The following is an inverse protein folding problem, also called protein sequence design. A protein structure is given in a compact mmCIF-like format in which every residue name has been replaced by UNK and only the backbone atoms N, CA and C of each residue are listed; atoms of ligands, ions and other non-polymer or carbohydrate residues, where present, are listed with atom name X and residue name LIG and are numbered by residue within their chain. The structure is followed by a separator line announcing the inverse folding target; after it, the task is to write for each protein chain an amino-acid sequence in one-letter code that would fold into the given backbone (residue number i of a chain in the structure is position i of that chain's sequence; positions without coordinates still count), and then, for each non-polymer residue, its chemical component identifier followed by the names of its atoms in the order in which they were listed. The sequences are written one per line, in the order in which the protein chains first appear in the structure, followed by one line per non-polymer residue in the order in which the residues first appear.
data_IF_594548584527
#
_entry.id   IF_594548584527
#
_cell.length_a   1.000
_cell.length_b   1.000
_cell.length_c   1.000
_cell.angle_alpha   90.00
_cell.angle_beta   90.00
_cell.angle_gamma   90.00
#
_symmetry.space_group_name_H-M   'P 1'
#
loop_
_entity.id
_entity.type
_entity.pdbx_description
1 polymer ?
#
# COMPACT_ATOMS: atom_id res chain seq x y z
N UNK A 1 -31.83 -6.21 -8.25
CA UNK A 1 -32.14 -5.06 -7.79
C UNK A 1 -33.89 -5.21 -7.43
N UNK A 2 -33.83 -5.09 -6.22
CA UNK A 2 -34.99 -4.76 -6.10
C UNK A 2 -35.76 -3.16 -6.31
N UNK A 3 -36.05 -2.66 -7.79
CA UNK A 3 -36.41 -1.59 -7.74
C UNK A 3 -37.56 -0.83 -6.59
N UNK A 4 -37.16 -0.68 -5.78
CA UNK A 4 -37.80 0.86 -5.11
C UNK A 4 -38.46 1.67 -5.66
N UNK A 5 -40.01 1.39 -6.20
CA UNK A 5 -40.52 2.65 -6.96
C UNK A 5 -39.80 4.05 -7.05
N UNK A 6 -39.48 4.93 -7.68
CA UNK A 6 -39.14 6.64 -7.69
C UNK A 6 -40.11 7.07 -6.83
N UNK A 7 -39.54 8.01 -5.90
CA UNK A 7 -40.19 8.08 -4.57
C UNK A 7 -41.33 9.72 -5.53
N UNK A 8 -40.86 9.75 -6.82
CA UNK A 8 -41.50 10.97 -7.48
C UNK A 8 -41.39 10.94 -9.18
N UNK A 9 -41.67 11.94 -9.64
CA UNK A 9 -41.03 12.29 -11.35
C UNK A 9 -39.54 13.38 -11.12
N UNK A 10 -38.65 12.70 -11.81
CA UNK A 10 -37.55 13.63 -11.96
C UNK A 10 -37.27 15.25 -12.45
N UNK A 11 -36.71 16.17 -11.03
CA UNK A 11 -37.05 17.91 -11.51
C UNK A 11 -35.43 17.97 -11.22
N UNK A 12 -35.21 19.21 -11.83
CA UNK A 12 -34.12 19.83 -11.88
C UNK A 12 -34.18 21.35 -11.21
N UNK A 13 -33.39 21.59 -10.11
CA UNK A 13 -33.41 22.84 -9.77
C UNK A 13 -32.24 23.79 -9.81
N UNK A 14 -32.53 25.17 -10.56
CA UNK A 14 -31.45 25.90 -11.19
C UNK A 14 -31.52 27.29 -11.82
N UNK A 15 -30.59 28.46 -11.06
CA UNK A 15 -31.01 29.36 -11.51
C UNK A 15 -32.62 30.46 -11.11
N UNK A 16 -32.72 30.03 -10.30
CA UNK A 16 -34.08 30.49 -9.94
C UNK A 16 -35.01 29.42 -10.76
N UNK A 17 -35.10 28.62 -11.02
CA UNK A 17 -36.15 27.70 -11.75
C UNK A 17 -36.42 26.41 -11.51
N UNK A 18 -37.44 25.41 -11.62
CA UNK A 18 -38.04 24.13 -11.27
C UNK A 18 -38.25 24.04 -12.93
N UNK A 19 -37.64 22.84 -13.01
CA UNK A 19 -38.01 22.19 -14.61
C UNK A 19 -38.40 20.54 -14.38
N UNK A 20 -39.55 20.62 -14.78
CA UNK A 20 -40.34 19.28 -14.72
C UNK A 20 -40.63 18.60 -16.16
N UNK A 21 -40.60 17.05 -16.32
CA UNK A 21 -41.36 16.93 -17.21
C UNK A 21 -42.89 16.64 -17.45
N UNK A 22 -43.33 17.25 -18.05
CA UNK A 22 -44.92 17.41 -18.13
C UNK A 22 -45.45 16.99 -19.41
N UNK A 23 -46.02 15.90 -19.77
CA UNK A 23 -46.37 15.52 -21.05
C UNK A 23 -45.53 15.31 -22.28
N UNK A 24 -44.32 14.76 -21.97
CA UNK A 24 -43.26 14.49 -22.61
C UNK A 24 -42.30 16.17 -22.72
N UNK A 25 -42.48 17.22 -22.37
CA UNK A 25 -42.37 18.18 -22.84
C UNK A 25 -41.41 18.57 -21.30
N UNK A 26 -40.47 19.67 -21.05
CA UNK A 26 -39.87 20.00 -20.16
C UNK A 26 -40.53 21.20 -19.55
N UNK A 27 -41.08 21.53 -18.72
CA UNK A 27 -41.67 22.50 -18.10
C UNK A 27 -41.08 23.36 -17.34
N UNK A 28 -41.38 24.77 -17.31
CA UNK A 28 -40.60 25.61 -16.03
C UNK A 28 -41.26 26.42 -15.91
N UNK A 29 -40.96 26.36 -14.42
CA UNK A 29 -41.31 27.55 -13.30
C UNK A 29 -40.71 28.37 -12.80
N UNK A 30 -40.41 29.39 -12.15
CA UNK A 30 -40.39 30.07 -11.39
C UNK A 30 -40.37 29.56 -9.83
N UNK A 31 -38.76 29.58 -9.11
CA UNK A 31 -38.75 28.94 -8.01
C UNK A 31 -37.79 29.82 -6.90
N UNK A 32 -38.21 30.44 -6.36
CA UNK A 32 -37.25 31.48 -5.60
C UNK A 32 -36.15 30.77 -4.86
N UNK A 33 -36.22 29.58 -4.48
CA UNK A 33 -35.43 28.52 -3.60
C UNK A 33 -34.18 27.95 -4.34
N UNK A 34 -34.76 27.94 -5.67
CA UNK A 34 -33.41 27.86 -7.24
C UNK A 34 -32.45 28.90 -6.98
N UNK A 35 -32.45 29.83 -6.16
CA UNK A 35 -31.18 31.05 -6.44
C UNK A 35 -30.01 30.25 -5.59
N UNK A 36 -29.67 28.88 -5.50
CA UNK A 36 -28.37 28.43 -4.85
C UNK A 36 -27.80 28.34 -6.19
N UNK A 37 -26.16 27.87 -5.98
CA UNK A 37 -24.79 28.29 -6.73
C UNK A 37 -24.61 27.05 -7.68
N UNK A 38 -25.16 26.16 -7.58
CA UNK A 38 -25.46 25.07 -8.52
C UNK A 38 -26.84 24.22 -8.92
N UNK A 39 -26.55 22.79 -9.97
CA UNK A 39 -27.94 22.41 -10.54
C UNK A 39 -28.07 21.50 -9.05
N UNK A 40 -29.62 21.47 -8.64
CA UNK A 40 -29.67 19.98 -7.86
C UNK A 40 -30.73 19.28 -8.89
N UNK A 41 -30.19 18.27 -8.73
CA UNK A 41 -31.38 17.11 -9.24
C UNK A 41 -32.24 16.40 -7.68
N UNK A 42 -33.59 16.55 -8.33
CA UNK A 42 -34.91 16.36 -7.33
C UNK A 42 -35.87 15.29 -7.65
N UNK A 43 -36.34 14.33 -6.83
CA UNK A 43 -37.86 13.50 -7.17
C UNK A 43 -38.82 14.65 -6.45
N UNK A 44 -39.71 15.23 -7.65
CA UNK A 44 -40.92 15.82 -7.56
C UNK A 44 -42.18 14.76 -7.47
N UNK A 45 -42.91 14.98 -6.04
CA UNK A 45 -44.21 14.33 -5.84
C UNK A 45 -45.36 15.32 -5.34
N UNK A 46 -46.36 15.78 -6.27
CA UNK A 46 -46.91 17.05 -6.28
C UNK A 46 -46.35 18.19 -5.89
N UNK A 47 -45.93 18.83 -4.90
CA UNK A 47 -45.60 20.21 -4.29
C UNK A 47 -44.44 19.62 -3.38
N UNK A 48 -44.29 17.93 -3.05
CA UNK A 48 -43.12 17.83 -2.25
C UNK A 48 -41.64 17.58 -3.27
N UNK A 49 -40.85 18.47 -2.62
CA UNK A 49 -39.66 17.95 -3.37
C UNK A 49 -38.77 17.43 -2.42
N UNK A 50 -37.92 16.53 -2.83
CA UNK A 50 -36.95 16.20 -1.98
C UNK A 50 -35.79 15.65 -3.25
N UNK A 51 -34.22 15.89 -2.45
CA UNK A 51 -33.17 15.71 -3.07
C UNK A 51 -33.25 14.11 -3.58
N UNK A 52 -32.59 14.15 -4.94
CA UNK A 52 -32.44 12.55 -5.64
C UNK A 52 -31.06 11.93 -5.01
N UNK A 53 -30.08 12.62 -4.65
CA UNK A 53 -29.04 11.96 -4.12
C UNK A 53 -28.68 12.47 -2.39
N UNK A 54 -28.53 12.18 -1.58
CA UNK A 54 -28.31 12.02 -0.03
C UNK A 54 -27.15 12.78 0.12
N UNK A 55 -27.05 13.98 1.14
CA UNK A 55 -25.65 14.49 1.51
C UNK A 55 -24.68 13.42 1.61
N UNK A 56 -24.97 12.75 2.44
CA UNK A 56 -23.90 11.45 2.08
C UNK A 56 -23.66 11.35 0.77
N UNK A 57 -24.60 10.40 -0.16
CA UNK A 57 -23.92 10.05 -1.49
C UNK A 57 -23.05 11.23 -2.33
N UNK A 58 -23.47 12.76 -2.18
CA UNK A 58 -23.07 14.11 -2.47
C UNK A 58 -21.61 13.55 -2.03
N UNK A 59 -21.37 13.61 -0.85
CA UNK A 59 -20.13 13.40 -0.18
C UNK A 59 -19.12 12.21 -0.85
N UNK A 60 -19.73 11.36 -0.62
CA UNK A 60 -19.31 9.68 -1.33
C UNK A 60 -18.73 10.13 -2.41
N UNK A 61 -19.48 10.77 -3.36
CA UNK A 61 -18.92 11.04 -4.96
C UNK A 61 -17.58 12.20 -4.64
N UNK A 62 -17.65 13.06 -4.43
CA UNK A 62 -16.88 13.63 -4.16
C UNK A 62 -15.57 13.30 -3.39
N UNK A 63 -15.49 12.44 -2.51
CA UNK A 63 -14.18 11.79 -1.90
C UNK A 63 -13.56 11.10 -2.67
N UNK A 64 -14.45 10.22 -3.40
CA UNK A 64 -14.33 9.11 -4.23
C UNK A 64 -13.71 9.51 -5.49
N UNK A 65 -13.94 10.57 -6.06
CA UNK A 65 -13.93 11.07 -7.45
C UNK A 65 -12.45 11.07 -7.99
N UNK A 66 -11.18 10.71 -8.73
CA UNK A 66 -9.79 10.84 -9.16
C UNK A 66 -9.08 10.02 -8.31
N UNK A 67 -10.16 9.33 -7.14
CA UNK A 67 -9.09 8.26 -6.48
C UNK A 67 -9.80 6.39 -7.40
N UNK A 68 -8.66 5.63 -6.24
CA UNK A 68 -8.85 3.91 -7.33
C UNK A 68 -10.05 3.74 -6.33
N UNK A 69 -10.50 3.80 -4.58
CA UNK A 69 -11.36 3.33 -4.12
C UNK A 69 -12.77 3.86 -4.54
N UNK A 70 -13.56 2.69 -3.83
CA UNK A 70 -14.41 2.47 -4.35
C UNK A 70 -16.10 3.28 -3.13
N UNK A 71 -15.37 3.06 -1.95
CA UNK A 71 -16.34 2.95 -0.71
C UNK A 71 -15.49 3.72 0.58
N UNK A 72 -16.58 4.62 1.17
CA UNK A 72 -16.06 5.96 2.47
C UNK A 72 -16.47 4.80 3.30
N UNK A 73 -15.77 5.25 4.94
CA UNK A 73 -15.82 5.05 5.88
C UNK A 73 -17.69 4.65 6.21
N UNK A 74 -18.18 6.04 6.17
CA UNK A 74 -19.82 6.13 5.99
C UNK A 74 -20.60 5.18 5.48
N UNK A 75 -20.15 5.01 4.24
CA UNK A 75 -20.61 3.97 3.23
C UNK A 75 -20.74 2.53 3.78
N UNK A 76 -19.70 1.72 4.32
CA UNK A 76 -19.82 0.88 5.22
C UNK A 76 -20.22 0.79 6.70
N UNK A 77 -20.17 1.71 7.62
CA UNK A 77 -20.81 1.73 8.83
C UNK A 77 -22.76 1.86 8.59
N UNK A 78 -23.09 2.44 7.07
CA UNK A 78 -24.49 2.69 6.84
C UNK A 78 -24.88 1.06 6.33
N UNK A 79 -23.80 0.16 6.03
CA UNK A 79 -24.04 -1.35 5.17
C UNK A 79 -23.73 -2.03 6.34
N UNK A 80 -23.28 -2.06 7.34
CA UNK A 80 -22.86 -2.82 8.49
C UNK A 80 -24.30 -2.36 9.55
N UNK A 81 -24.67 -1.02 9.96
CA UNK A 81 -26.07 -1.12 10.46
C UNK A 81 -27.18 -1.56 10.07
N UNK A 82 -27.42 -1.24 8.40
CA UNK A 82 -28.35 -2.22 7.75
C UNK A 82 -28.32 -3.87 8.06
N UNK A 83 -27.07 -4.13 7.76
CA UNK A 83 -27.00 -5.51 8.45
C UNK A 83 -27.43 -6.17 9.51
N UNK A 84 -26.60 -5.28 10.58
CA UNK A 84 -27.10 -5.52 11.92
C UNK A 84 -28.70 -5.63 12.28
N UNK A 85 -29.60 -4.66 11.41
CA UNK A 85 -30.83 -4.65 11.84
C UNK A 85 -31.76 -5.44 11.31
N UNK A 86 -30.81 -6.45 9.70
CA UNK A 86 -31.36 -7.63 9.10
C UNK A 86 -30.85 -8.57 10.14
N UNK A 87 -30.66 -8.82 11.36
CA UNK A 87 -30.11 -10.05 11.97
C UNK A 87 -28.88 -10.60 11.92
N UNK A 88 -27.73 -9.75 11.04
CA UNK A 88 -26.45 -10.15 11.15
C UNK A 88 -25.42 -9.37 12.04
N UNK A 89 -25.83 -8.76 13.49
CA UNK A 89 -25.20 -8.28 14.27
C UNK A 89 -23.59 -8.30 14.08
N UNK A 90 -23.16 -9.05 13.87
CA UNK A 90 -21.60 -9.51 14.03
C UNK A 90 -21.02 -9.33 12.81
N UNK A 91 -21.46 -8.87 11.52
CA UNK A 91 -20.67 -8.77 10.66
C UNK A 91 -20.02 -7.74 10.34
N UNK A 92 -19.30 -8.16 9.45
CA UNK A 92 -17.66 -7.27 9.28
C UNK A 92 -17.01 -6.82 7.82
N UNK A 93 -16.45 -5.97 7.70
CA UNK A 93 -16.03 -5.57 6.71
C UNK A 93 -14.44 -5.96 6.40
N UNK A 94 -13.83 -5.98 5.71
CA UNK A 94 -12.37 -6.00 5.38
C UNK A 94 -11.45 -5.74 3.80
N UNK A 95 -10.73 -4.53 4.83
CA UNK A 95 -10.30 -4.05 3.53
C UNK A 95 -8.52 -3.66 4.30
N UNK A 96 -7.89 -3.21 3.14
CA UNK A 96 -6.56 -2.56 3.42
C UNK A 96 -5.87 -2.98 4.52
N UNK A 97 -6.18 -4.46 4.67
CA UNK A 97 -5.21 -5.16 5.55
C UNK A 97 -5.93 -5.18 7.09
N UNK A 98 -7.14 -4.22 7.27
CA UNK A 98 -7.88 -4.56 8.42
C UNK A 98 -9.33 -4.75 8.69
N UNK A 99 -9.64 -5.31 9.59
CA UNK A 99 -11.41 -6.05 9.93
C UNK A 99 -11.67 -4.69 10.47
N UNK A 100 -13.35 -3.96 9.89
CA UNK A 100 -14.09 -3.12 10.29
C UNK A 100 -15.24 -3.38 10.27
N UNK A 101 -15.65 -3.18 11.54
CA UNK A 101 -16.86 -3.00 12.43
C UNK A 101 -17.66 -1.91 13.18
N UNK A 102 -18.64 -2.42 13.74
CA UNK A 102 -19.51 -1.14 14.41
C UNK A 102 -18.88 -1.26 16.06
N UNK A 103 -18.44 -0.50 16.54
CA UNK A 103 -18.54 -0.15 18.44
C UNK A 103 -19.95 -0.18 19.26
N UNK A 104 -19.90 -0.75 20.54
CA UNK A 104 -21.23 -0.78 20.78
C UNK A 104 -22.03 0.90 20.45
N UNK A 105 -20.92 2.33 20.09
CA UNK A 105 -21.26 3.41 20.27
C UNK A 105 -21.94 3.24 18.95
N UNK A 106 -21.91 2.21 17.61
CA UNK A 106 -21.73 2.64 16.20
C UNK A 106 -21.47 3.11 15.38
N UNK A 107 -20.10 3.55 16.00
CA UNK A 107 -18.81 4.22 15.70
C UNK A 107 -17.96 2.71 14.43
N UNK A 108 -17.61 3.27 13.80
CA UNK A 108 -16.60 2.54 12.89
C UNK A 108 -15.26 2.20 13.70
N UNK A 109 -14.71 0.95 13.73
CA UNK A 109 -13.62 0.59 14.25
C UNK A 109 -12.73 0.24 13.91
N UNK A 110 -11.62 0.13 13.60
CA UNK A 110 -10.44 -1.02 12.52
C UNK A 110 -9.85 -1.35 13.80
N UNK A 111 -9.96 -2.81 12.87
CA UNK A 111 -8.83 -3.30 14.16
C UNK A 111 -8.15 -4.64 13.30
N UNK A 112 -6.91 -5.21 13.95
CA UNK A 112 -6.10 -6.33 13.42
C UNK A 112 -6.67 -7.63 13.69
N UNK A 113 -6.77 -7.93 12.59
CA UNK A 113 -7.45 -9.84 12.87
C UNK A 113 -6.62 -10.61 11.64
N UNK A 114 -6.18 -11.33 11.57
CA UNK A 114 -5.99 -12.51 11.10
C UNK A 114 -6.42 -12.87 9.44
N UNK A 115 -7.70 -12.97 9.57
CA UNK A 115 -8.59 -12.49 8.35
C UNK A 115 -8.62 -11.18 7.32
N UNK A 116 -7.85 -10.67 7.96
CA UNK A 116 -7.38 -9.53 7.19
C UNK A 116 -6.04 -9.14 6.59
N UNK A 117 -5.35 -9.90 6.87
CA UNK A 117 -4.30 -10.58 6.55
C UNK A 117 -4.10 -10.25 4.80
N UNK A 118 -3.09 -9.48 4.14
CA UNK A 118 -3.21 -9.95 2.89
C UNK A 118 -2.82 -11.17 2.12
N UNK A 119 -3.23 -11.57 0.89
CA UNK A 119 -3.11 -12.68 0.44
C UNK A 119 -1.86 -12.68 -0.16
N UNK A 120 -0.53 -13.26 -0.06
CA UNK A 120 0.75 -13.14 -0.64
C UNK A 120 0.33 -14.47 -2.04
N UNK A 121 0.63 -13.64 -2.93
CA UNK A 121 0.43 -14.53 -4.58
C UNK A 121 1.85 -14.71 -4.35
N UNK A 122 2.21 -15.58 -4.43
CA UNK A 122 3.72 -16.60 -4.50
C UNK A 122 3.65 -16.42 -6.20
N UNK A 123 4.41 -15.29 -6.85
CA UNK A 123 4.71 -15.12 -7.87
C UNK A 123 6.02 -15.99 -8.26
N UNK A 124 5.97 -17.02 -8.66
CA UNK A 124 7.36 -17.24 -9.10
C UNK A 124 8.07 -16.63 -10.07
N UNK A 125 8.87 -15.88 -9.89
CA UNK A 125 9.97 -15.50 -11.21
C UNK A 125 10.50 -16.18 -11.91
N UNK A 126 10.62 -16.29 -12.80
CA UNK A 126 12.17 -17.05 -14.24
C UNK A 126 13.20 -16.61 -13.21
N UNK A 127 13.67 -17.69 -12.92
CA UNK A 127 15.14 -17.53 -11.94
C UNK A 127 16.11 -17.45 -12.88
N UNK A 128 16.38 -16.14 -13.42
CA UNK A 128 17.78 -15.84 -13.90
C UNK A 128 19.02 -16.46 -12.81
N UNK A 129 19.75 -16.60 -14.07
CA UNK A 129 21.27 -16.53 -13.42
C UNK A 129 21.65 -15.63 -12.61
N UNK A 130 22.66 -15.45 -11.65
CA UNK A 130 22.26 -14.89 -10.54
C UNK A 130 22.94 -13.24 -10.89
N UNK A 131 23.81 -13.10 -12.06
CA UNK A 131 24.52 -12.19 -12.51
C UNK A 131 23.25 -11.47 -13.34
N UNK A 132 22.46 -11.75 -13.72
CA UNK A 132 21.36 -11.53 -14.45
C UNK A 132 19.99 -11.14 -13.53
N UNK A 133 20.02 -11.33 -12.49
CA UNK A 133 19.02 -11.23 -11.33
C UNK A 133 19.27 -9.95 -10.73
N UNK A 134 20.74 -9.37 -10.92
CA UNK A 134 20.96 -8.40 -9.75
C UNK A 134 20.80 -6.74 -10.68
N UNK A 135 20.67 -6.09 -9.68
CA UNK A 135 20.14 -4.56 -9.68
C UNK A 135 21.52 -4.37 -10.02
N UNK A 136 21.56 -2.57 -10.37
CA UNK A 136 22.70 -2.05 -10.90
C UNK A 136 23.09 -1.84 -10.24
N UNK A 137 23.70 -2.05 -9.23
CA UNK A 137 24.46 -2.20 -7.67
C UNK A 137 24.73 -3.51 -7.43
N UNK A 138 24.24 -4.42 -8.61
CA UNK A 138 24.22 -5.60 -7.43
C UNK A 138 23.59 -6.13 -6.12
N UNK A 139 24.25 -6.77 -5.15
CA UNK A 139 23.63 -6.91 -4.13
C UNK A 139 23.26 -6.43 -3.18
N UNK A 140 24.01 -5.32 -2.96
CA UNK A 140 23.17 -4.15 -2.25
C UNK A 140 22.06 -3.79 -2.78
N UNK A 141 21.32 -3.33 -4.11
CA UNK A 141 20.23 -3.12 -4.29
C UNK A 141 18.96 -3.53 -2.95
N UNK A 142 19.51 -5.07 -2.53
CA UNK A 142 18.50 -5.70 -1.94
C UNK A 142 19.56 -5.50 -0.32
N UNK A 143 20.37 -6.09 -0.47
CA UNK A 143 21.45 -6.57 1.09
C UNK A 143 22.06 -4.80 1.59
N UNK A 144 21.24 -3.95 0.95
CA UNK A 144 22.05 -2.69 1.82
C UNK A 144 21.04 -2.17 3.12
N UNK A 145 21.80 -2.04 4.47
CA UNK A 145 21.28 -1.32 5.62
C UNK A 145 20.18 -0.42 5.14
N UNK A 146 19.60 0.37 4.19
CA UNK A 146 18.60 1.04 3.99
C UNK A 146 18.23 0.50 2.26
N UNK A 147 17.92 -0.90 2.41
CA UNK A 147 17.45 -0.99 0.99
C UNK A 147 16.06 -1.01 1.22
N UNK A 148 15.37 -0.33 -0.19
CA UNK A 148 14.02 -0.50 -0.24
C UNK A 148 13.18 -1.76 -0.14
N UNK A 149 14.03 -2.65 -1.01
CA UNK A 149 13.14 -3.83 -1.12
C UNK A 149 12.93 -4.57 0.21
N UNK A 150 13.41 -4.45 0.96
CA UNK A 150 13.29 -4.98 2.32
C UNK A 150 12.55 -4.21 3.15
N UNK A 151 13.06 -2.79 3.36
CA UNK A 151 12.78 -1.91 4.87
C UNK A 151 11.46 -0.89 3.78
N UNK A 152 11.12 -1.11 2.56
CA UNK A 152 10.28 -0.29 1.97
C UNK A 152 8.59 -0.11 2.77
N UNK A 153 7.83 0.80 3.67
CA UNK A 153 6.56 0.25 3.83
C UNK A 153 5.67 -0.07 2.96
N UNK A 154 5.05 -0.94 2.56
CA UNK A 154 3.61 -1.25 1.95
C UNK A 154 2.51 -0.96 2.79
N UNK A 155 1.71 -0.52 1.92
CA UNK A 155 0.44 -0.06 2.35
C UNK A 155 -0.46 -1.34 1.77
N UNK A 156 -1.28 -1.55 3.01
CA UNK A 156 -2.84 -2.28 2.78
C UNK A 156 -3.61 -1.73 1.38
N UNK A 157 -3.72 -2.54 0.50
CA UNK A 157 -4.88 -2.01 -0.51
C UNK A 157 -6.19 -2.32 -0.27
N UNK A 158 -7.36 -1.69 -0.90
CA UNK A 158 -8.53 -2.01 -1.03
C UNK A 158 -9.80 -1.04 -1.17
N UNK A 159 -10.47 -1.23 -1.55
CA UNK A 159 -11.85 -0.47 -2.10
C UNK A 159 -12.04 0.51 -0.88
N UNK A 160 -12.08 0.87 0.15
CA UNK A 160 -11.91 1.79 1.09
C UNK A 160 -11.24 2.82 1.04
N UNK A 161 -11.61 3.69 1.08
CA UNK A 161 -10.96 5.13 1.23
C UNK A 161 -10.80 5.54 2.80
N UNK A 162 -9.42 5.07 3.35
CA UNK A 162 -9.76 5.27 5.08
C UNK A 162 -7.97 5.62 5.10
N UNK A 163 -7.56 6.23 6.27
CA UNK A 163 -6.50 5.81 6.80
C UNK A 163 -6.09 4.85 7.17
N UNK A 164 -6.63 4.18 8.17
CA UNK A 164 -7.14 2.86 8.89
C UNK A 164 -6.18 2.02 7.94
N UNK A 165 -5.01 1.62 7.69
CA UNK A 165 -4.96 0.35 6.76
C UNK A 165 -3.65 -0.17 7.36
N UNK A 166 -3.28 -1.19 7.24
CA UNK A 166 -2.01 -2.02 7.62
C UNK A 166 -1.14 -1.54 6.92
N UNK A 167 0.14 -1.24 7.75
CA UNK A 167 1.22 -0.71 6.89
C UNK A 167 2.55 -1.21 7.59
N UNK A 168 3.02 -2.46 6.56
CA UNK A 168 4.22 -3.34 6.97
C UNK A 168 5.60 -2.91 6.10
N UNK A 169 6.60 -3.45 6.65
CA UNK A 169 8.05 -3.39 5.64
C UNK A 169 7.78 -4.68 4.84
N UNK A 170 8.16 -4.42 3.61
CA UNK A 170 8.29 -5.62 2.27
C UNK A 170 8.67 -6.81 2.91
N UNK A 171 9.94 -7.35 3.99
CA UNK A 171 10.53 -8.27 4.60
C UNK A 171 9.15 -8.58 5.14
N UNK A 172 8.42 -8.53 6.04
CA UNK A 172 7.88 -8.87 6.94
C UNK A 172 6.54 -9.98 5.96
N UNK A 173 6.55 -10.61 4.77
CA UNK A 173 5.89 -11.44 3.98
C UNK A 173 7.22 -12.34 3.49
N UNK A 174 8.04 -12.32 4.15
CA UNK A 174 8.92 -13.23 3.75
C UNK A 174 9.62 -14.24 4.25
N UNK A 175 8.63 -14.36 5.52
CA UNK A 175 8.96 -15.24 6.72
C UNK A 175 10.21 -15.16 7.90
N UNK A 176 10.93 -14.14 7.51
CA UNK A 176 12.63 -13.52 8.02
C UNK A 176 12.49 -12.15 8.73
N UNK A 177 13.14 -12.11 9.84
CA UNK A 177 13.09 -11.17 10.78
C UNK A 177 13.96 -9.64 10.09
N UNK A 178 13.56 -8.40 9.91
CA UNK A 178 14.18 -7.42 9.77
C UNK A 178 15.79 -7.20 10.34
N UNK A 179 16.03 -8.05 11.50
CA UNK A 179 17.41 -8.02 11.89
C UNK A 179 17.89 -9.22 11.04
N UNK A 180 17.86 -10.17 10.33
CA UNK A 180 18.39 -11.12 9.96
C UNK A 180 18.57 -10.17 8.34
N UNK A 181 17.92 -9.74 8.20
CA UNK A 181 18.38 -8.43 6.61
C UNK A 181 19.54 -7.60 6.87
N UNK A 182 19.02 -7.31 8.19
CA UNK A 182 20.17 -6.01 8.97
C UNK A 182 21.50 -6.27 9.18
N UNK A 183 21.59 -7.04 9.73
CA UNK A 183 22.69 -8.39 10.32
C UNK A 183 23.39 -8.72 9.03
N UNK A 184 22.41 -9.10 7.96
CA UNK A 184 23.07 -9.61 5.93
C UNK A 184 23.91 -8.18 5.90
N UNK A 185 22.92 -7.45 6.20
CA UNK A 185 23.94 -6.11 4.95
C UNK A 185 24.84 -5.46 5.44
N UNK A 186 25.06 -5.49 7.34
CA UNK A 186 26.53 -5.37 7.48
C UNK A 186 27.43 -5.91 6.68
N UNK A 187 27.38 -7.29 6.29
CA UNK A 187 28.45 -8.54 6.13
C UNK A 187 28.80 -7.30 4.41
N UNK A 188 27.88 -7.31 3.83
CA UNK A 188 27.94 -5.88 2.78
C UNK A 188 28.68 -4.79 2.96
N UNK A 189 28.48 -4.05 3.86
CA UNK A 189 29.41 -2.96 4.78
C UNK A 189 30.29 -3.12 4.96
N UNK A 190 30.93 -4.22 5.64
CA UNK A 190 31.86 -4.81 6.17
C UNK A 190 33.00 -5.01 4.84
N UNK A 191 32.62 -5.50 4.20
CA UNK A 191 33.33 -6.43 3.00
C UNK A 191 34.59 -5.51 2.61
N UNK A 192 34.07 -4.87 1.99
CA UNK A 192 35.42 -3.75 1.41
C UNK A 192 36.91 -4.21 2.37
N UNK A 193 36.34 -4.02 3.81
CA UNK A 193 37.53 -3.49 4.92
C UNK A 193 37.68 -5.06 5.03
N UNK A 194 37.10 -5.59 4.57
CA UNK A 194 37.74 -7.39 5.20
C UNK A 194 38.56 -8.03 3.68
N UNK A 195 38.16 -7.59 2.63
CA UNK A 195 38.87 -7.43 1.53
C UNK A 195 40.24 -6.88 1.27
N UNK A 196 40.33 -5.44 2.20
CA UNK A 196 41.80 -4.86 2.16
C UNK A 196 42.55 -5.80 3.20
N UNK A 197 41.91 -5.64 4.57
CA UNK A 197 42.87 -6.51 5.32
C UNK A 197 43.29 -8.11 4.78
N UNK A 198 42.23 -8.90 4.09
CA UNK A 198 43.08 -10.03 3.86
C UNK A 198 43.99 -10.01 2.71
N UNK A 199 43.93 -8.73 1.64
CA UNK A 199 44.89 -8.04 0.80
C UNK A 199 46.15 -7.70 1.58
N UNK A 200 46.31 -7.34 2.53
CA UNK A 200 47.29 -6.48 3.86
C UNK A 200 48.24 -7.75 4.50
N UNK A 201 47.51 -8.80 4.61
CA UNK A 201 47.62 -10.29 5.45
C UNK A 201 48.87 -11.26 4.12
N UNK A 202 48.14 -11.30 3.04
CA UNK A 202 48.49 -11.68 1.74
C UNK A 202 49.44 -11.41 1.22
N UNK A 203 49.75 -9.90 1.33
CA UNK A 203 50.65 -8.98 0.91
C UNK A 203 52.18 -9.52 1.99
N UNK A 204 51.71 -9.26 3.30
CA UNK A 204 53.04 -9.75 4.29
C UNK A 204 53.34 -11.34 4.02
N UNK A 205 52.51 -12.11 4.46
CA UNK A 205 52.78 -13.62 4.13
C UNK A 205 53.54 -14.35 2.97
N UNK A 206 53.12 -13.27 1.61
CA UNK A 206 53.85 -13.36 0.41
C UNK A 206 55.12 -12.52 0.39
N UNK A 207 55.63 -11.52 1.10
CA UNK A 207 56.71 -11.39 1.18
C UNK A 207 57.87 -11.93 2.19
N UNK A 208 57.23 -12.63 3.26
CA UNK A 208 58.01 -13.29 3.74
C UNK A 208 58.29 -14.86 3.34
N UNK A 209 57.65 -15.27 2.52
CA UNK A 209 57.46 -16.24 2.10
C UNK A 209 58.75 -16.06 0.52
N UNK A 210 58.72 -15.09 0.21
CA UNK A 210 59.45 -14.62 -1.33
C UNK A 210 61.10 -14.29 -0.39
N UNK A 211 60.88 -13.73 0.59
CA UNK A 211 62.29 -13.59 1.30
C UNK A 211 62.80 -14.89 1.56
N UNK A 212 62.09 -15.67 2.43
CA UNK A 212 62.50 -17.21 2.29
C UNK A 212 62.69 -18.18 1.67
N UNK A 213 62.55 -17.67 -0.06
CA UNK A 213 62.91 -18.27 -0.91
C UNK A 213 64.53 -17.63 -1.62
N UNK A 214 64.40 -16.17 -1.73
CA UNK A 214 65.66 -15.63 -1.98
C UNK A 214 66.99 -16.03 -0.81
N UNK A 215 66.70 -15.94 0.28
CA UNK A 215 67.66 -16.69 1.10
C UNK A 215 67.78 -18.24 0.74
N UNK A 216 66.94 -19.38 0.51
CA UNK A 216 67.10 -20.48 -0.03
C UNK A 216 68.29 -20.34 -0.85
N UNK A 217 67.86 -19.80 -1.97
CA UNK A 217 68.18 -19.72 -3.13
C UNK A 217 70.06 -19.65 -3.11
N UNK A 218 70.06 -18.21 -2.69
CA UNK A 218 71.38 -17.78 -2.22
C UNK A 218 72.30 -19.07 -1.21
N UNK A 219 71.82 -19.21 -0.32
CA UNK A 219 72.47 -20.50 0.33
C UNK A 219 72.78 -21.87 -0.41
N UNK A 220 71.62 -22.34 -1.45
CA UNK A 220 71.90 -22.80 -2.51
C UNK A 220 72.74 -22.63 -3.68
N UNK A 221 72.81 -20.98 -3.88
CA UNK A 221 73.86 -21.04 -5.07
C UNK A 221 75.04 -20.49 -4.63
N UNK A 222 75.56 -20.91 -3.23
CA UNK A 222 77.12 -20.33 -2.55
C UNK A 222 77.19 -18.84 -2.41
N UNK A 223 76.04 -18.05 -2.76
CA UNK A 223 76.27 -16.60 -2.22
C UNK A 223 75.99 -16.09 -0.79
N UNK A 224 75.37 -16.95 -0.14
CA UNK A 224 75.64 -16.72 0.70
C UNK A 224 75.91 -17.64 1.63
N UNK A 225 76.79 -17.66 2.57
CA UNK A 225 77.96 -17.82 3.75
C UNK A 225 77.06 -18.49 4.98
N UNK A 226 77.13 -20.63 4.39
CA UNK A 226 77.18 -21.38 5.51
C UNK A 226 77.54 -20.63 7.32
N UNK A 227 76.56 -19.31 7.61
CA UNK A 227 77.29 -19.82 9.28
C UNK A 227 77.89 -20.65 9.67
N UNK A 228 78.57 -20.64 10.34
CA UNK A 228 79.46 -21.81 11.07
C UNK A 228 78.68 -21.98 12.43
#
# INVERSE_FOLDING_TARGET
MLTEAAPGEPALRFKGFLYRLVDGFLDKMENAEAAGTGPEWLWAAGETLRPMLSEADKNAVLTLTGTDRRLTETQVSLVLEALARGGRANAVYVSGGKLFRLDKKNRLEALDDPAADPVAWPVAHEVRPARQALGWNGCTDCHSLSSKFFFARVDGQGPLRTEKISRRPASSYMGVDNLYHRLFGLSYAGRPYFKILLGAAALVIGAVLLAALVLAAGRLSGLIEKRK
#
